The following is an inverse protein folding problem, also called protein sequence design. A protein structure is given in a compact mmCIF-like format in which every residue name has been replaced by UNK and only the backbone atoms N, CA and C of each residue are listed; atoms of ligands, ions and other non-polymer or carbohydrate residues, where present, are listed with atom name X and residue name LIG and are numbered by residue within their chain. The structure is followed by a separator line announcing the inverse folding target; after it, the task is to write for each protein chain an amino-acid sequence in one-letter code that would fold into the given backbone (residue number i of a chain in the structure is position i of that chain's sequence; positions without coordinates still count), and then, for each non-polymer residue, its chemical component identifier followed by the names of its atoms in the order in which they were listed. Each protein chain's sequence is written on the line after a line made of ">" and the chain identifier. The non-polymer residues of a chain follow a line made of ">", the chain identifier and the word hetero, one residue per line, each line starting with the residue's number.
data_IF_553756230967
#
_entry.id   IF_553756230967
#
_cell.length_a   1.000
_cell.length_b   1.000
_cell.length_c   1.000
_cell.angle_alpha   90.00
_cell.angle_beta   90.00
_cell.angle_gamma   90.00
#
_symmetry.space_group_name_H-M   'P 1'
#
loop_
_entity.id
_entity.type
_entity.pdbx_description
1 polymer ?
#
# COMPACT_ATOMS: atom_id res chain seq x y z
N UNK A 1 -29.24 17.76 -2.43
CA UNK A 1 -28.47 18.33 -2.00
C UNK A 1 -28.44 17.86 -0.13
N UNK A 2 -27.68 16.49 -0.02
CA UNK A 2 -27.82 16.27 1.25
C UNK A 2 -26.81 16.88 1.79
N UNK A 3 -26.66 17.57 3.03
CA UNK A 3 -25.66 18.20 3.67
C UNK A 3 -24.26 17.26 4.10
N UNK A 4 -23.13 17.69 3.75
CA UNK A 4 -22.39 17.40 3.60
C UNK A 4 -22.39 16.89 5.36
N UNK A 5 -22.51 15.81 5.75
CA UNK A 5 -22.24 14.97 7.14
C UNK A 5 -20.57 15.01 7.55
N UNK A 6 -20.37 16.40 8.56
CA UNK A 6 -18.94 16.31 8.77
C UNK A 6 -18.14 15.36 8.95
N UNK A 7 -17.01 14.92 7.93
CA UNK A 7 -16.41 13.69 7.71
C UNK A 7 -15.92 13.26 8.95
N UNK A 8 -15.71 11.95 9.42
CA UNK A 8 -14.95 11.26 10.83
C UNK A 8 -13.68 11.33 10.67
N UNK A 9 -12.85 11.90 11.01
CA UNK A 9 -11.78 11.87 10.82
C UNK A 9 -10.53 11.91 12.03
N UNK A 10 -9.45 10.75 11.76
CA UNK A 10 -9.00 10.63 12.76
C UNK A 10 -7.95 11.46 13.46
N UNK A 11 -7.96 11.38 14.70
CA UNK A 11 -6.82 12.31 15.29
C UNK A 11 -5.42 11.54 15.63
N UNK A 12 -4.73 12.08 14.75
CA UNK A 12 -3.60 11.95 14.31
C UNK A 12 -2.22 12.44 15.35
N UNK A 13 -1.60 11.82 15.93
CA UNK A 13 -0.41 12.60 16.77
C UNK A 13 1.09 12.05 15.95
N UNK A 14 2.24 12.52 16.62
CA UNK A 14 3.31 11.91 16.22
C UNK A 14 3.21 10.68 16.83
N UNK A 15 3.19 10.42 18.33
CA UNK A 15 2.86 9.32 18.77
C UNK A 15 2.24 8.17 18.03
N UNK A 16 1.05 8.31 17.74
CA UNK A 16 0.21 7.59 16.40
C UNK A 16 0.39 6.49 15.52
N UNK A 17 1.59 7.58 15.12
CA UNK A 17 2.46 7.58 13.15
C UNK A 17 3.44 6.93 13.40
N UNK A 18 4.46 7.35 14.25
CA UNK A 18 6.02 7.45 14.18
C UNK A 18 5.99 5.81 14.32
N UNK A 19 7.27 5.24 13.85
CA UNK A 19 8.03 3.96 14.23
C UNK A 19 8.26 3.99 15.95
N UNK A 20 8.30 2.43 16.50
CA UNK A 20 9.23 2.88 17.82
C UNK A 20 10.22 3.21 18.01
N UNK A 21 10.95 3.28 17.17
CA UNK A 21 12.69 3.37 17.11
C UNK A 21 12.84 4.65 16.06
N UNK A 22 11.84 5.59 15.86
CA UNK A 22 12.12 6.57 15.33
C UNK A 22 13.19 7.97 15.62
N UNK A 23 14.02 7.40 16.23
CA UNK A 23 14.65 8.70 16.74
C UNK A 23 16.03 8.17 16.56
N UNK A 24 16.07 6.93 15.72
CA UNK A 24 17.03 6.59 15.22
C UNK A 24 17.01 6.16 13.52
N UNK A 25 15.86 5.70 13.39
CA UNK A 25 15.40 5.51 12.01
C UNK A 25 15.49 6.77 10.48
N UNK A 26 16.09 6.44 9.72
CA UNK A 26 16.09 7.50 8.77
C UNK A 26 14.77 7.51 7.81
N UNK A 27 13.45 8.77 8.14
CA UNK A 27 12.27 8.42 7.88
C UNK A 27 12.27 9.62 6.59
N UNK A 28 11.90 9.60 5.38
CA UNK A 28 11.19 10.42 4.24
C UNK A 28 9.91 10.86 4.27
N UNK A 29 9.80 11.71 4.24
CA UNK A 29 8.34 12.20 4.10
C UNK A 29 8.49 13.05 2.93
N UNK A 30 6.69 13.19 2.31
CA UNK A 30 6.35 14.33 1.77
C UNK A 30 5.02 15.24 2.11
N UNK A 31 5.71 16.43 1.59
CA UNK A 31 4.67 17.28 2.52
C UNK A 31 4.36 18.57 1.20
N UNK A 32 3.08 19.13 1.28
CA UNK A 32 2.88 19.94 0.77
C UNK A 32 2.82 21.35 1.54
N UNK A 33 3.33 22.39 0.47
CA UNK A 33 4.28 23.31 1.23
C UNK A 33 3.31 24.36 0.31
N UNK A 34 2.27 25.36 1.26
CA UNK A 34 0.98 26.36 0.34
C UNK A 34 1.97 27.42 -0.36
N UNK A 35 3.36 27.87 0.45
CA UNK A 35 3.83 29.49 -0.04
C UNK A 35 4.74 28.75 -1.37
N UNK A 36 5.19 27.57 -1.39
CA UNK A 36 6.00 27.05 -2.99
C UNK A 36 4.41 26.50 -3.98
N UNK A 37 3.34 26.56 -3.08
CA UNK A 37 2.00 25.61 -4.00
C UNK A 37 2.44 24.31 -4.65
N UNK A 38 3.14 23.63 -3.70
CA UNK A 38 3.46 22.33 -4.61
C UNK A 38 4.54 21.65 -3.43
N UNK A 39 4.76 20.15 -3.93
CA UNK A 39 5.26 19.31 -2.81
C UNK A 39 6.73 19.71 -2.41
N UNK A 40 7.23 19.22 -1.14
CA UNK A 40 8.37 19.00 -1.12
C UNK A 40 8.69 17.82 -0.28
N UNK A 41 9.90 17.46 -0.75
CA UNK A 41 11.14 16.17 -0.13
C UNK A 41 11.25 16.91 1.43
N UNK A 42 10.83 15.81 2.16
CA UNK A 42 11.10 15.89 4.25
C UNK A 42 11.71 15.17 4.69
N UNK A 43 12.85 15.25 5.55
CA UNK A 43 13.27 14.10 6.49
C UNK A 43 12.34 14.58 7.80
N UNK A 44 11.39 13.47 8.13
CA UNK A 44 11.16 13.38 10.00
C UNK A 44 12.29 13.23 10.67
N UNK A 45 12.51 14.52 11.33
CA UNK A 45 13.72 13.98 12.99
C UNK A 45 12.85 14.79 13.68
N UNK A 46 12.35 13.31 14.78
CA UNK A 46 12.13 14.29 16.29
C UNK A 46 10.48 13.95 16.02
N UNK A 47 9.72 15.23 16.04
CA UNK A 47 8.94 15.77 15.87
C UNK A 47 8.41 17.20 15.09
N UNK A 48 9.93 16.75 13.96
CA UNK A 48 10.39 17.96 13.28
C UNK A 48 9.97 17.08 11.93
N UNK A 49 9.71 17.79 10.91
CA UNK A 49 9.53 17.85 9.28
C UNK A 49 10.28 18.81 8.95
N UNK A 50 11.41 18.52 8.23
CA UNK A 50 12.46 19.55 7.78
C UNK A 50 12.06 19.63 6.15
N UNK A 51 12.43 20.57 5.36
CA UNK A 51 12.19 20.49 4.24
C UNK A 51 13.69 20.20 4.01
N UNK A 52 13.48 19.06 2.43
CA UNK A 52 15.01 18.82 1.64
C UNK A 52 15.37 19.42 0.42
N UNK A 53 14.14 19.95 0.00
CA UNK A 53 13.94 20.25 -1.63
C UNK A 53 14.74 20.56 -2.24
N UNK A 54 15.54 21.60 -1.33
CA UNK A 54 16.75 22.38 -1.73
C UNK A 54 18.00 21.24 -2.27
N UNK A 55 17.94 20.60 -1.47
CA UNK A 55 19.14 18.99 -1.37
C UNK A 55 19.07 17.64 -2.46
N UNK A 56 17.21 17.32 -2.80
CA UNK A 56 17.20 17.01 -3.25
C UNK A 56 15.50 16.83 -4.02
N UNK A 57 15.89 17.25 -5.38
CA UNK A 57 14.08 17.82 -5.42
C UNK A 57 13.42 17.23 -5.80
N UNK A 58 13.56 15.88 -5.69
CA UNK A 58 12.38 14.88 -5.71
C UNK A 58 12.65 13.68 -4.88
N UNK A 59 12.08 12.61 -4.09
CA UNK A 59 12.05 11.92 -3.68
C UNK A 59 12.98 10.35 -4.41
N UNK A 60 12.36 10.51 -5.59
CA UNK A 60 13.69 9.57 -6.59
C UNK A 60 14.96 9.95 -6.91
N UNK A 61 15.07 11.46 -6.95
CA UNK A 61 16.18 11.66 -7.02
C UNK A 61 17.09 11.26 -5.88
N UNK A 62 16.73 11.10 -4.55
CA UNK A 62 16.60 10.83 -3.38
C UNK A 62 17.25 9.04 -2.94
N UNK A 63 16.03 8.92 -3.62
CA UNK A 63 16.56 7.10 -3.70
C UNK A 63 18.00 6.59 -4.59
N UNK A 64 17.93 7.62 -5.44
CA UNK A 64 19.55 7.28 -6.39
C UNK A 64 20.53 7.55 -5.45
N UNK A 65 20.33 8.12 -4.62
CA UNK A 65 21.83 8.71 -3.39
C UNK A 65 22.11 7.56 -2.96
N UNK A 66 23.45 6.99 -2.90
CA UNK A 66 24.01 6.14 -2.05
C UNK A 66 23.90 6.47 -0.67
N UNK A 67 24.10 7.82 -0.26
CA UNK A 67 24.09 8.30 1.25
C UNK A 67 22.68 8.93 1.61
N UNK A 68 21.40 8.50 1.41
CA UNK A 68 20.34 8.95 1.12
C UNK A 68 19.82 8.97 2.94
N UNK A 69 20.53 8.19 3.39
CA UNK A 69 19.80 7.79 5.11
C UNK A 69 21.01 8.84 5.66
N UNK A 70 22.27 9.19 5.36
CA UNK A 70 22.87 10.12 6.05
C UNK A 70 22.61 11.57 5.69
N UNK A 71 21.49 11.68 4.72
CA UNK A 71 21.16 13.14 4.14
C UNK A 71 19.68 13.24 4.77
N UNK A 72 19.38 12.46 4.86
CA UNK A 72 17.83 12.33 5.66
C UNK A 72 17.98 12.38 7.29
N UNK A 73 19.20 12.04 7.85
CA UNK A 73 19.48 12.47 9.24
C UNK A 73 20.10 13.97 9.37
N UNK A 74 20.88 14.00 8.43
CA UNK A 74 22.12 15.03 8.85
C UNK A 74 21.81 16.65 7.98
N UNK A 75 21.17 16.74 6.68
CA UNK A 75 21.42 17.41 6.00
C UNK A 75 20.85 18.67 6.43
N UNK A 76 21.66 19.90 6.03
CA UNK A 76 20.39 21.16 6.33
C UNK A 76 19.74 21.36 5.03
N UNK A 77 18.31 21.53 5.94
CA UNK A 77 17.30 21.67 5.14
C UNK A 77 16.44 23.29 5.42
N UNK A 78 15.53 23.22 4.66
CA UNK A 78 14.84 24.43 4.93
C UNK A 78 14.26 25.12 5.69
N UNK A 79 12.66 24.82 5.27
CA UNK A 79 11.43 25.37 6.27
C UNK A 79 11.47 23.78 7.25
N UNK A 80 11.01 24.24 8.32
CA UNK A 80 10.08 23.01 9.45
C UNK A 80 9.61 22.80 10.22
N UNK A 81 8.25 21.95 9.76
CA UNK A 81 7.00 21.92 10.67
C UNK A 81 7.00 20.96 11.49
N UNK A 82 6.08 21.32 12.23
CA UNK A 82 5.64 20.32 13.44
C UNK A 82 4.77 19.07 12.82
N UNK A 83 5.17 18.34 12.95
CA UNK A 83 4.80 16.58 12.63
C UNK A 83 3.06 16.66 13.04
N UNK A 84 2.76 16.87 14.41
CA UNK A 84 1.56 16.90 15.05
C UNK A 84 0.75 18.17 13.94
N UNK A 85 1.25 18.96 13.85
CA UNK A 85 0.27 20.44 12.57
C UNK A 85 -0.11 19.49 11.21
N UNK A 86 0.65 19.18 10.77
CA UNK A 86 0.87 18.28 9.35
C UNK A 86 0.14 17.20 9.55
N UNK A 87 0.25 16.42 10.34
CA UNK A 87 -1.20 15.50 11.02
C UNK A 87 -2.58 15.74 11.31
N UNK A 88 -2.90 17.32 11.90
CA UNK A 88 -4.44 17.42 11.65
C UNK A 88 -4.13 18.29 11.45
N UNK A 89 -3.65 19.10 10.09
CA UNK A 89 -3.75 19.65 8.91
C UNK A 89 -5.18 19.03 7.76
N UNK A 90 -6.45 19.50 6.94
CA UNK A 90 -7.19 18.55 6.55
C UNK A 90 -6.10 17.86 5.05
N UNK A 91 -5.90 16.78 4.40
CA UNK A 91 -5.36 16.68 3.48
C UNK A 91 -5.94 17.27 1.94
N UNK A 92 -5.28 17.01 1.25
CA UNK A 92 -5.89 17.82 0.04
C UNK A 92 -6.53 19.25 0.04
N UNK A 93 -6.44 20.25 0.85
CA UNK A 93 -6.41 21.39 1.16
C UNK A 93 -5.02 22.36 0.84
N UNK A 94 -4.72 23.11 -0.38
CA UNK A 94 -3.71 23.91 -0.69
C UNK A 94 -3.35 25.12 0.20
N UNK A 95 -3.62 25.52 0.82
CA UNK A 95 -3.97 26.90 1.63
C UNK A 95 -3.44 26.35 2.92
N UNK A 96 -3.08 24.72 3.52
CA UNK A 96 -2.49 24.50 4.62
C UNK A 96 -1.02 23.40 4.40
N UNK A 97 -0.15 23.73 4.91
CA UNK A 97 0.52 22.43 5.06
C UNK A 97 0.06 21.09 5.08
N UNK A 98 0.31 19.87 4.48
CA UNK A 98 -0.37 18.87 4.95
C UNK A 98 0.64 17.44 4.34
N UNK A 99 0.61 16.16 5.12
CA UNK A 99 1.32 15.69 4.57
C UNK A 99 0.85 14.71 3.15
N UNK A 100 1.56 14.14 1.87
CA UNK A 100 1.30 13.60 1.27
C UNK A 100 1.81 12.10 1.29
N UNK A 101 1.66 11.24 0.09
CA UNK A 101 1.93 9.66 0.31
C UNK A 101 3.66 10.70 -0.07
N UNK A 102 4.90 9.30 0.71
CA UNK A 102 6.23 9.89 0.55
C UNK A 102 6.73 9.69 -0.60
N UNK A 103 6.42 9.44 -1.88
CA UNK A 103 6.52 8.99 -3.33
C UNK A 103 6.28 10.32 -4.12
N UNK A 104 6.82 10.09 -5.39
CA UNK A 104 6.62 10.91 -6.14
C UNK A 104 7.07 10.09 -7.62
N UNK A 105 7.70 10.27 -8.07
CA UNK A 105 8.08 10.16 -10.00
C UNK A 105 8.27 8.33 -9.94
N UNK A 106 8.48 7.42 -9.11
CA UNK A 106 8.53 6.15 -8.78
C UNK A 106 6.87 5.41 -9.23
N UNK A 107 6.74 4.76 -10.25
CA UNK A 107 5.81 3.56 -10.41
C UNK A 107 5.26 2.89 -9.75
N UNK A 108 3.78 2.74 -9.41
CA UNK A 108 3.48 2.15 -8.70
C UNK A 108 3.13 0.85 -8.88
N UNK A 109 3.86 -0.15 -8.48
CA UNK A 109 3.67 -1.42 -9.06
C UNK A 109 3.02 -2.04 -7.71
N UNK A 110 2.43 -3.28 -7.89
CA UNK A 110 1.88 -4.37 -7.11
C UNK A 110 2.31 -5.89 -7.32
N UNK A 111 2.78 -6.88 -6.08
CA UNK A 111 2.39 -8.22 -6.70
C UNK A 111 0.91 -9.17 -6.08
N UNK A 112 0.64 -10.07 -6.91
CA UNK A 112 -0.67 -10.44 -6.15
C UNK A 112 -0.35 -11.51 -5.81
N UNK A 113 -1.34 -12.25 -4.78
CA UNK A 113 -1.47 -13.66 -4.20
C UNK A 113 0.17 -14.24 -3.41
N UNK A 114 0.58 -13.73 -2.88
CA UNK A 114 2.13 -13.60 -2.38
C UNK A 114 1.75 -14.22 -1.12
N UNK A 115 0.61 -14.68 -0.53
CA UNK A 115 0.24 -15.08 1.00
C UNK A 115 -0.88 -16.58 0.82
N UNK A 116 -0.62 -17.35 1.52
CA UNK A 116 -1.35 -18.50 1.56
C UNK A 116 -2.75 -17.95 1.69
N UNK A 117 -2.94 -17.37 2.51
CA UNK A 117 -4.41 -16.97 3.20
C UNK A 117 -5.09 -15.64 2.17
N UNK A 118 -4.51 -15.30 1.75
CA UNK A 118 -4.55 -14.17 -0.16
C UNK A 118 -5.35 -14.81 -1.16
N UNK A 119 -4.07 -15.89 -1.44
CA UNK A 119 -4.78 -16.69 -2.07
C UNK A 119 -6.09 -17.90 -2.60
N UNK A 120 -6.29 -17.98 -0.98
CA UNK A 120 -7.66 -19.04 -0.88
C UNK A 120 -8.29 -18.04 -0.85
N UNK A 121 -8.53 -16.65 -0.49
CA UNK A 121 -9.32 -15.81 -0.58
C UNK A 121 -9.65 -15.28 -2.08
N UNK A 122 -8.95 -15.25 -3.01
CA UNK A 122 -8.83 -15.01 -4.49
C UNK A 122 -9.59 -16.12 -4.98
N UNK A 123 -8.96 -17.42 -4.92
CA UNK A 123 -9.96 -18.61 -5.03
C UNK A 123 -11.52 -18.55 -4.48
N UNK A 124 -11.53 -17.70 -4.24
CA UNK A 124 -13.27 -18.21 -3.51
C UNK A 124 -13.65 -16.73 -4.24
N UNK A 125 -13.33 -16.01 -4.56
CA UNK A 125 -13.79 -14.89 -5.58
C UNK A 125 -13.90 -15.14 -6.51
N UNK A 126 -12.92 -15.81 -7.21
CA UNK A 126 -13.04 -16.34 -8.56
C UNK A 126 -14.56 -17.51 -8.34
N UNK A 127 -14.61 -18.46 -7.55
CA UNK A 127 -15.52 -19.39 -7.21
C UNK A 127 -16.38 -18.62 -8.01
N UNK A 128 -17.10 -17.73 -7.17
CA UNK A 128 -18.41 -17.13 -6.82
C UNK A 128 -18.63 -15.96 -7.65
N UNK A 129 -17.76 -15.86 -8.81
CA UNK A 129 -17.63 -14.69 -9.80
C UNK A 129 -17.94 -13.57 -9.35
N UNK A 130 -17.78 -12.93 -7.57
CA UNK A 130 -17.63 -11.83 -7.04
C UNK A 130 -18.86 -11.32 -5.96
N UNK A 131 -19.31 -12.65 -6.32
CA UNK A 131 -21.19 -12.67 -5.50
C UNK A 131 -20.89 -13.29 -4.02
N UNK A 132 -20.92 -11.76 -2.90
CA UNK A 132 -20.59 -12.31 -1.41
C UNK A 132 -21.40 -13.21 -0.92
N UNK A 133 -22.44 -13.54 -1.43
CA UNK A 133 -23.64 -14.38 -0.68
C UNK A 133 -23.10 -15.51 -0.95
N UNK A 134 -22.22 -16.13 -1.87
CA UNK A 134 -21.71 -17.37 -2.11
C UNK A 134 -20.38 -17.61 -1.18
N UNK A 135 -19.62 -16.91 -1.11
CA UNK A 135 -18.75 -16.81 -0.45
C UNK A 135 -18.47 -18.04 0.81
N UNK A 136 -19.36 -17.96 1.91
CA UNK A 136 -19.25 -18.63 3.10
C UNK A 136 -19.85 -20.12 2.82
N UNK A 137 -20.25 -20.53 1.79
CA UNK A 137 -20.36 -22.10 1.30
C UNK A 137 -19.26 -22.20 0.33
N UNK A 138 -18.41 -21.77 -0.56
CA UNK A 138 -17.81 -21.76 -1.41
C UNK A 138 -15.97 -21.78 -0.75
N UNK A 139 -16.08 -20.94 0.71
CA UNK A 139 -15.06 -20.98 1.37
C UNK A 139 -14.79 -22.51 2.50
N UNK A 140 -15.80 -22.47 2.49
CA UNK A 140 -16.00 -23.92 3.51
C UNK A 140 -15.64 -25.17 2.84
N UNK A 141 -15.69 -25.44 1.43
CA UNK A 141 -15.29 -26.16 0.53
C UNK A 141 -14.10 -26.47 -0.05
N UNK A 142 -13.64 -25.24 -0.53
CA UNK A 142 -11.93 -24.52 -0.98
C UNK A 142 -11.01 -25.24 0.12
N UNK A 143 -11.64 -24.80 1.52
CA UNK A 143 -10.48 -24.80 2.59
C UNK A 143 -10.41 -26.30 3.03
N UNK A 144 -11.35 -26.99 2.93
CA UNK A 144 -11.62 -28.52 2.71
C UNK A 144 -10.76 -29.07 2.16
N UNK A 145 -10.55 -29.29 0.81
CA UNK A 145 -10.03 -29.22 -0.29
C UNK A 145 -8.60 -29.13 -0.79
N UNK A 146 -8.22 -27.87 -0.40
CA UNK A 146 -6.83 -26.86 -0.38
C UNK A 146 -6.11 -26.46 0.84
N UNK A 147 -6.51 -26.28 1.63
CA UNK A 147 -6.65 -25.72 3.22
C UNK A 147 -5.04 -26.45 3.50
N UNK A 148 -4.35 -27.30 3.31
CA UNK A 148 -3.44 -27.97 3.69
C UNK A 148 -2.16 -28.35 2.78
N UNK A 149 -2.95 -28.35 1.46
CA UNK A 149 -2.09 -29.03 0.08
C UNK A 149 -1.13 -27.80 -0.15
N UNK A 150 -1.27 -26.10 0.17
CA UNK A 150 -0.50 -25.27 0.03
C UNK A 150 0.39 -24.69 1.09
N UNK A 151 0.37 -24.93 1.86
CA UNK A 151 1.43 -24.76 3.08
C UNK A 151 2.87 -24.95 3.14
N UNK A 152 3.73 -24.36 2.84
CA UNK A 152 4.88 -24.16 2.69
C UNK A 152 5.81 -24.90 1.42
N UNK A 153 4.64 -24.73 -0.09
CA UNK A 153 5.18 -24.87 -0.68
C UNK A 153 6.08 -23.69 -1.12
N UNK A 154 7.13 -23.97 -1.72
CA UNK A 154 7.39 -22.66 -2.79
C UNK A 154 7.57 -22.89 -4.10
N UNK A 155 6.78 -21.87 -4.46
CA UNK A 155 6.16 -21.07 -6.00
C UNK A 155 7.54 -21.94 -6.93
N UNK A 156 7.18 -22.02 -8.18
CA UNK A 156 7.87 -22.80 -9.18
C UNK A 156 8.93 -23.84 -9.06
N UNK A 157 8.49 -24.81 -7.64
CA UNK A 157 9.17 -25.70 -7.17
C UNK A 157 8.75 -26.94 -7.76
N UNK A 158 9.13 -28.33 -8.07
CA UNK A 158 8.92 -29.13 -8.41
C UNK A 158 7.29 -30.13 -7.68
N UNK A 159 7.42 -29.39 -6.28
CA UNK A 159 6.22 -29.80 -5.33
C UNK A 159 5.54 -28.94 -6.11
N UNK A 160 5.36 -27.39 -6.57
CA UNK A 160 4.46 -26.98 -7.00
C UNK A 160 3.59 -27.13 -7.94
N UNK A 161 4.94 -27.99 -9.16
CA UNK A 161 3.82 -28.71 -10.30
C UNK A 161 3.29 -30.01 -10.06
N UNK A 162 3.83 -30.74 -9.22
CA UNK A 162 2.66 -32.09 -8.24
C UNK A 162 0.97 -31.27 -7.98
N UNK A 163 1.47 -30.49 -6.83
CA UNK A 163 0.44 -29.53 -6.73
C UNK A 163 -0.49 -29.08 -7.77
N UNK A 164 0.17 -28.70 -8.43
CA UNK A 164 -0.65 -28.67 -9.76
C UNK A 164 -1.47 -29.70 -10.23
N UNK A 165 -0.92 -30.63 -10.84
CA UNK A 165 -1.10 -31.52 -11.41
C UNK A 165 -2.31 -32.23 -10.28
N UNK A 166 -2.28 -32.43 -9.48
CA UNK A 166 -3.69 -32.82 -8.67
C UNK A 166 -4.77 -32.22 -8.68
N UNK A 167 -4.50 -30.43 -8.43
CA UNK A 167 -5.31 -29.87 -8.62
C UNK A 167 -6.22 -29.57 -9.51
N UNK A 168 -5.49 -30.06 -11.05
CA UNK A 168 -5.75 -29.70 -12.44
C UNK A 168 -6.79 -30.82 -12.49
N UNK A 169 -6.11 -31.74 -11.98
CA UNK A 169 -7.31 -33.84 -12.18
C UNK A 169 -8.45 -33.58 -11.30
N UNK A 170 -8.55 -32.66 -9.93
CA UNK A 170 -9.77 -32.37 -9.27
C UNK A 170 -10.59 -31.35 -9.86
N UNK A 171 -10.21 -31.05 -11.41
CA UNK A 171 -11.05 -29.51 -11.45
C UNK A 171 -11.10 -28.45 -10.74
N UNK A 172 -10.20 -28.39 -9.55
CA UNK A 172 -9.28 -27.11 -8.58
C UNK A 172 -8.75 -26.20 -8.82
N UNK A 173 -8.04 -26.41 -10.29
CA UNK A 173 -7.23 -25.33 -10.63
C UNK A 173 -7.58 -23.88 -11.06
N UNK A 174 -7.06 -23.09 -10.88
CA UNK A 174 -7.71 -21.55 -10.46
C UNK A 174 -6.22 -20.24 -10.95
N UNK A 175 -6.69 -19.77 -12.10
CA UNK A 175 -5.53 -18.72 -12.65
C UNK A 175 -5.23 -17.61 -11.45
N UNK A 176 -5.42 -17.91 -10.03
CA UNK A 176 -4.85 -17.49 -8.80
C UNK A 176 -4.28 -18.42 -8.26
N UNK A 177 -3.99 -19.69 -8.43
CA UNK A 177 -3.27 -20.66 -7.98
C UNK A 177 -2.36 -20.66 -8.90
N UNK A 178 -2.26 -20.13 -10.61
CA UNK A 178 -1.15 -20.25 -11.43
C UNK A 178 -0.01 -19.02 -10.80
N UNK A 179 -0.43 -17.90 -10.32
CA UNK A 179 0.44 -16.99 -10.15
C UNK A 179 0.78 -17.42 -8.62
N UNK A 180 0.04 -17.93 -7.90
CA UNK A 180 0.61 -17.99 -6.46
C UNK A 180 1.48 -19.12 -6.18
N UNK A 181 1.62 -20.46 -6.90
CA UNK A 181 2.38 -21.24 -6.84
C UNK A 181 3.03 -21.63 -7.68
N UNK A 182 2.99 -20.92 -9.09
CA UNK A 182 3.68 -21.35 -10.28
C UNK A 182 4.93 -20.97 -10.36
N UNK A 183 5.49 -20.43 -11.62
CA UNK A 183 6.99 -20.07 -11.05
C UNK A 183 6.99 -17.98 -11.38
N UNK A 184 5.76 -17.54 -12.17
CA UNK A 184 6.14 -16.48 -12.36
C UNK A 184 4.96 -15.97 -11.86
N UNK A 185 5.25 -14.68 -10.43
CA UNK A 185 4.44 -14.22 -9.78
C UNK A 185 3.33 -13.33 -10.63
N UNK A 186 2.33 -12.36 -9.87
CA UNK A 186 1.24 -11.39 -10.38
C UNK A 186 2.13 -10.50 -10.11
N UNK A 187 2.26 -9.37 -11.56
CA UNK A 187 2.92 -8.17 -11.05
C UNK A 187 1.78 -7.21 -11.75
N UNK A 188 1.56 -6.01 -11.09
CA UNK A 188 0.74 -5.48 -12.03
C UNK A 188 1.37 -3.71 -11.64
N UNK A 189 0.71 -2.64 -12.47
CA UNK A 189 0.63 -1.22 -12.20
C UNK A 189 -0.38 -1.43 -11.45
N UNK A 190 -0.39 -0.60 -10.21
CA UNK A 190 -1.52 -0.34 -9.13
C UNK A 190 -2.04 0.87 -9.51
N UNK A 191 -1.15 1.61 -9.47
CA UNK A 191 -1.92 3.51 -9.82
C UNK A 191 -0.37 4.12 -10.57
N UNK A 192 -1.08 5.36 -11.62
CA UNK A 192 0.18 6.34 -11.80
C UNK A 192 0.85 6.92 -10.79
N UNK A 193 1.84 7.50 -11.46
CA UNK A 193 2.76 8.23 -10.33
C UNK A 193 2.24 9.96 -9.81
N UNK A 194 2.13 10.04 -8.77
CA UNK A 194 2.15 11.56 -8.23
C UNK A 194 0.89 10.71 -7.70
N UNK A 195 -0.26 9.37 -7.75
CA UNK A 195 -1.61 9.85 -7.60
C UNK A 195 -2.10 8.89 -6.02
N UNK A 196 -1.01 8.24 -5.97
CA UNK A 196 -1.27 7.34 -4.65
C UNK A 196 -1.56 8.57 -3.02
N UNK A 197 -2.48 8.17 -2.01
CA UNK A 197 -2.67 9.21 -0.96
C UNK A 197 -2.14 9.02 -0.23
N UNK A 198 -1.43 9.68 1.16
CA UNK A 198 -0.62 9.81 2.51
C UNK A 198 -1.77 9.47 3.54
N UNK A 199 -1.09 9.28 4.81
CA UNK A 199 -1.86 9.02 6.16
C UNK A 199 -2.36 10.68 6.60
N UNK A 200 -3.86 10.24 6.91
CA UNK A 200 -4.41 11.06 6.97
C UNK A 200 -5.66 11.72 6.20
N UNK A 201 -4.98 10.98 4.75
CA UNK A 201 -6.23 11.67 3.96
C UNK A 201 -7.04 10.62 3.47
N UNK A 202 -7.99 11.11 3.08
CA UNK A 202 -9.07 10.09 3.14
C UNK A 202 -8.99 9.19 1.26
N UNK A 203 -9.27 7.90 1.45
CA UNK A 203 -9.04 6.46 0.35
C UNK A 203 -10.43 6.25 -0.46
N UNK A 204 -10.19 5.98 -1.27
CA UNK A 204 -11.56 5.66 -2.29
C UNK A 204 -11.91 4.31 -2.10
N UNK A 205 -12.79 4.13 -2.66
CA UNK A 205 -13.52 2.86 -2.78
C UNK A 205 -14.78 2.98 -4.14
N UNK A 206 -14.65 2.61 -4.93
CA UNK A 206 -15.83 2.95 -6.02
C UNK A 206 -17.05 2.88 -5.46
N UNK A 207 -17.55 3.71 -5.80
CA UNK A 207 -19.22 4.03 -5.37
C UNK A 207 -20.03 2.95 -6.09
N UNK A 208 -19.72 2.13 -6.40
CA UNK A 208 -20.34 1.28 -7.83
C UNK A 208 -20.15 -0.38 -6.98
N UNK A 209 -18.76 -0.44 -6.33
CA UNK A 209 -18.88 -1.64 -5.35
C UNK A 209 -19.80 -1.84 -4.57
N UNK A 210 -19.79 -3.06 -3.97
CA UNK A 210 -20.52 -3.71 -3.22
C UNK A 210 -20.18 -4.61 -2.66
N UNK A 211 -18.35 -4.41 -2.63
CA UNK A 211 -17.65 -6.10 -2.14
C UNK A 211 -16.47 -5.69 -2.30
N UNK A 212 -15.72 -5.32 -1.32
CA UNK A 212 -14.82 -4.39 -1.24
C UNK A 212 -13.89 -4.53 0.24
N UNK A 213 -12.37 -4.46 0.25
CA UNK A 213 -11.86 -4.41 1.63
C UNK A 213 -10.38 -3.59 1.17
N UNK A 214 -9.90 -3.23 2.45
CA UNK A 214 -8.35 -3.26 2.31
C UNK A 214 -7.64 -4.22 2.15
N UNK A 215 -6.23 -3.88 1.65
CA UNK A 215 -5.29 -5.09 1.44
C UNK A 215 -4.17 -4.08 2.19
N UNK A 216 -3.59 -4.55 3.44
CA UNK A 216 -2.60 -4.45 4.17
C UNK A 216 -1.33 -4.81 3.84
N UNK A 217 -0.43 -4.20 3.20
CA UNK A 217 0.84 -4.60 2.38
C UNK A 217 2.22 -3.81 3.27
N UNK A 218 3.34 -4.36 2.91
CA UNK A 218 4.71 -4.05 2.85
C UNK A 218 5.19 -3.04 1.40
N UNK A 219 5.33 -2.23 1.60
CA UNK A 219 5.93 -1.24 0.31
C UNK A 219 7.51 -1.28 -0.07
N UNK A 220 8.07 -1.84 -0.75
CA UNK A 220 9.24 -1.64 -1.09
C UNK A 220 9.35 -0.60 -1.77
N UNK A 221 10.83 0.20 -1.58
CA UNK A 221 11.34 1.46 -2.35
C UNK A 221 12.47 1.11 -3.18
N UNK A 222 12.50 1.29 -4.63
CA UNK A 222 13.49 0.17 -5.59
C UNK A 222 13.76 2.04 -6.24
N UNK A 223 15.25 2.04 -6.63
CA UNK A 223 15.91 2.76 -7.17
C UNK A 223 15.59 2.03 -8.67
N UNK A 224 16.79 3.13 -9.74
CA UNK A 224 16.50 3.11 -10.99
C UNK A 224 17.15 1.73 -11.40
N UNK A 225 18.43 1.66 -10.44
CA UNK A 225 18.75 -0.16 -10.77
C UNK A 225 18.44 -1.13 -9.98
N UNK A 226 17.61 -1.68 -9.32
CA UNK A 226 16.66 -2.48 -8.58
C UNK A 226 17.40 -2.43 -7.29
N UNK A 227 17.67 -1.97 -6.86
CA UNK A 227 18.20 -1.89 -5.57
C UNK A 227 17.20 -1.34 -4.32
N UNK A 228 16.51 -2.21 -3.65
CA UNK A 228 15.47 -2.07 -2.60
C UNK A 228 16.21 -0.74 -1.40
N UNK A 229 15.81 0.58 -1.92
CA UNK A 229 16.25 1.50 -0.95
C UNK A 229 15.68 1.86 0.38
N UNK A 230 14.33 1.27 0.71
CA UNK A 230 13.39 1.42 2.19
C UNK A 230 12.19 0.73 1.81
N UNK A 231 11.48 0.67 2.90
CA UNK A 231 9.87 0.46 2.81
C UNK A 231 9.58 1.07 3.59
N UNK A 232 8.07 0.84 3.59
CA UNK A 232 6.59 1.89 4.65
C UNK A 232 5.41 0.79 3.85
N UNK A 233 4.53 1.33 4.60
CA UNK A 233 2.86 0.58 4.56
C UNK A 233 2.12 0.95 3.13
N UNK A 234 1.21 0.24 2.61
CA UNK A 234 0.39 0.59 1.72
C UNK A 234 -0.94 -0.08 2.04
N UNK A 235 -2.35 0.38 1.45
CA UNK A 235 -3.39 -0.11 1.31
C UNK A 235 -3.50 -0.01 0.24
N UNK A 236 -3.50 -1.41 -0.86
CA UNK A 236 -3.84 -1.44 -2.28
C UNK A 236 -5.79 -2.14 -2.07
N UNK A 237 -6.25 -1.01 -2.54
CA UNK A 237 -7.67 -1.23 -1.80
C UNK A 237 -8.22 -2.31 -3.02
N UNK A 238 -8.98 -2.93 -2.79
CA UNK A 238 -9.71 -4.20 -3.48
C UNK A 238 -11.05 -3.83 -3.83
N UNK A 239 -11.50 -3.83 -5.22
CA UNK A 239 -13.32 -4.05 -5.18
C UNK A 239 -13.03 -5.87 -5.91
N UNK A 240 -13.67 -7.15 -4.87
CA UNK A 240 -13.46 -8.25 -4.72
C UNK A 240 -14.85 -8.60 -5.93
N UNK A 241 -15.67 -7.94 -5.71
CA UNK A 241 -17.03 -8.29 -6.97
C UNK A 241 -16.78 -7.34 -8.31
N UNK A 242 -15.59 -6.91 -8.43
CA UNK A 242 -15.10 -6.84 -9.93
C UNK A 242 -14.05 -7.62 -9.99
N UNK A 243 -13.10 -7.57 -9.68
CA UNK A 243 -11.55 -8.46 -9.25
C UNK A 243 -12.22 -10.24 -9.81
N UNK A 244 -13.51 -10.41 -8.81
CA UNK A 244 -13.48 -12.15 -8.87
C UNK A 244 -14.53 -12.19 -10.42
N UNK A 245 -15.23 -11.16 -10.91
CA UNK A 245 -15.56 -11.61 -12.14
C UNK A 245 -14.78 -11.81 -13.83
N UNK A 246 -13.74 -11.42 -13.36
CA UNK A 246 -12.79 -11.66 -14.28
C UNK A 246 -11.10 -10.90 -13.90
N UNK A 247 -10.09 -11.20 -14.60
CA UNK A 247 -8.70 -10.93 -14.03
C UNK A 247 -8.55 -9.87 -14.98
N UNK A 248 -9.64 -10.07 -16.05
CA UNK A 248 -9.42 -8.74 -17.76
C UNK A 248 -9.76 -7.07 -16.70
N UNK A 249 -10.21 -7.97 -15.63
CA UNK A 249 -11.01 -6.15 -14.78
C UNK A 249 -10.35 -6.02 -13.56
N UNK A 250 -8.92 -6.26 -13.01
CA UNK A 250 -7.71 -5.95 -12.42
C UNK A 250 -7.63 -4.30 -12.83
N UNK A 251 -7.16 -3.88 -13.72
CA UNK A 251 -7.19 -2.53 -13.14
C UNK A 251 -8.63 -1.22 -12.75
N UNK A 252 -9.95 -1.59 -13.49
CA UNK A 252 -10.90 -1.11 -12.38
C UNK A 252 -11.61 -1.54 -10.93
N UNK A 253 -10.86 -3.01 -10.59
CA UNK A 253 -10.78 -2.97 -9.14
C UNK A 253 -10.22 -2.30 -8.45
N UNK A 254 -8.42 -1.83 -8.87
CA UNK A 254 -7.23 -1.24 -8.52
C UNK A 254 -6.95 -0.05 -8.57
N UNK A 255 -7.28 0.58 -9.90
CA UNK A 255 -6.56 1.87 -10.11
C UNK A 255 -7.83 2.78 -10.26
N UNK A 256 -8.68 3.42 -9.09
CA UNK A 256 -9.71 4.34 -8.87
C UNK A 256 -9.23 5.60 -7.80
N UNK A 257 -9.25 6.49 -8.43
CA UNK A 257 -9.63 7.62 -7.47
C UNK A 257 -8.96 7.91 -5.70
N UNK A 258 -7.99 7.85 -5.24
CA UNK A 258 -7.36 7.76 -3.99
C UNK A 258 -7.51 6.26 -3.59
N UNK A 259 -7.71 4.84 -4.21
CA UNK A 259 -7.71 3.96 -4.28
C UNK A 259 -6.19 3.17 -3.65
N UNK A 260 -5.04 3.90 -3.97
CA UNK A 260 -3.66 3.68 -3.47
C UNK A 260 -3.40 4.29 -2.13
N UNK A 261 -3.19 4.17 -1.20
CA UNK A 261 -2.58 4.66 0.13
C UNK A 261 -1.20 4.26 0.57
N UNK A 262 -0.45 5.17 0.59
CA UNK A 262 1.46 4.81 0.85
C UNK A 262 1.62 5.82 1.95
N UNK A 263 2.32 5.09 3.08
CA UNK A 263 3.19 5.79 3.74
C UNK A 263 3.24 5.35 5.29
N UNK A 264 3.37 6.20 6.76
CA UNK A 264 3.29 7.13 7.20
C UNK A 264 4.18 7.76 5.85
N UNK A 265 5.54 7.41 6.20
CA UNK A 265 6.96 7.44 5.48
C UNK A 265 7.46 6.55 4.77
N UNK A 266 8.39 6.92 4.60
CA UNK A 266 9.69 5.55 3.79
C UNK A 266 10.47 5.17 5.17
N UNK A 267 11.03 4.45 5.52
CA UNK A 267 12.04 4.28 5.75
C UNK A 267 13.48 3.57 5.39
N UNK A 268 14.36 4.42 5.07
CA UNK A 268 15.17 3.70 4.33
C UNK A 268 16.10 2.81 4.67
N UNK A 269 16.54 1.60 4.46
CA UNK A 269 17.78 0.72 4.84
C UNK A 269 19.00 1.29 5.33
N UNK A 270 19.02 1.15 6.25
CA UNK A 270 20.27 0.98 7.27
C UNK A 270 20.75 0.44 7.93
N UNK A 271 21.90 0.38 8.45
CA UNK A 271 22.13 -0.49 9.95
C UNK A 271 21.63 -1.08 11.04
N UNK A 272 20.51 -0.43 11.15
CA UNK A 272 19.22 -0.47 12.05
C UNK A 272 18.11 -0.92 11.46
N UNK A 273 18.24 -1.33 10.22
CA UNK A 273 16.94 -1.45 9.31
C UNK A 273 17.13 -1.96 7.49
N UNK A 274 17.17 -3.66 7.46
CA UNK A 274 17.49 -4.21 6.41
C UNK A 274 16.73 -5.02 5.78
N UNK A 275 17.35 -5.32 4.25
CA UNK A 275 16.26 -6.81 4.12
C UNK A 275 15.77 -8.16 5.04
N UNK A 276 16.41 -8.22 5.76
CA UNK A 276 16.30 -9.16 6.84
C UNK A 276 15.52 -8.61 8.06
N UNK A 277 15.23 -7.21 8.11
CA UNK A 277 14.13 -6.95 9.20
C UNK A 277 13.10 -6.76 8.36
N UNK A 278 12.70 -6.30 7.21
CA UNK A 278 12.18 -5.94 6.09
C UNK A 278 11.00 -7.14 5.75
N UNK A 279 11.93 -8.80 6.00
CA UNK A 279 10.80 -9.81 5.60
C UNK A 279 10.83 -10.47 6.96
N UNK A 280 11.48 -9.95 8.27
CA UNK A 280 10.69 -10.09 9.76
C UNK A 280 9.40 -9.52 9.92
N UNK A 281 8.92 -8.20 9.16
CA UNK A 281 7.79 -7.12 9.81
C UNK A 281 6.36 -7.97 9.88
N UNK A 282 6.10 -7.26 11.04
CA UNK A 282 4.84 -7.83 11.55
C UNK A 282 3.54 -6.36 11.26
N UNK A 283 2.60 -7.00 10.23
CA UNK A 283 1.96 -5.71 10.27
C UNK A 283 -0.02 -6.10 10.91
N UNK A 284 -0.18 -4.98 11.59
CA UNK A 284 -1.49 -5.31 12.32
C UNK A 284 -2.56 -4.34 10.71
N UNK A 285 -3.63 -4.94 11.33
CA UNK A 285 -5.00 -4.40 10.43
C UNK A 285 -5.77 -3.66 11.77
N UNK A 286 -6.10 -2.06 11.81
CA UNK A 286 -7.68 -2.25 12.30
C UNK A 286 -8.46 -1.50 11.66
N UNK A 287 -9.90 -1.50 11.65
CA UNK A 287 -10.62 -0.88 11.09
C UNK A 287 -11.48 -0.51 11.96
N UNK A 288 -12.18 0.69 12.38
CA UNK A 288 -13.12 1.27 13.20
C UNK A 288 -14.43 1.96 12.63
N UNK A 289 -15.53 1.21 12.30
CA UNK A 289 -16.64 1.41 11.61
C UNK A 289 -17.09 2.78 12.32
N UNK A 290 -17.85 3.65 11.96
CA UNK A 290 -19.02 4.72 12.18
C UNK A 290 -20.65 3.40 12.89
N UNK A 291 -20.81 2.59 12.74
CA UNK A 291 -21.69 1.81 13.47
C UNK A 291 -20.77 1.17 14.69
N UNK A 292 -19.91 1.50 15.12
CA UNK A 292 -19.21 0.67 15.91
C UNK A 292 -18.95 -0.50 15.72
N UNK A 293 -18.88 -0.71 15.41
CA UNK A 293 -17.97 -1.94 14.20
C UNK A 293 -16.22 -1.91 14.01
N UNK A 294 -15.68 -2.56 14.96
CA UNK A 294 -14.51 -2.69 14.86
C UNK A 294 -13.92 -4.56 14.61
N UNK A 295 -12.49 -4.41 13.81
CA UNK A 295 -11.91 -5.65 13.14
C UNK A 295 -10.60 -5.42 13.48
N UNK A 296 -10.01 -6.36 13.85
CA UNK A 296 -8.38 -6.46 14.10
C UNK A 296 -7.89 -7.58 13.34
N UNK A 297 -6.92 -7.46 12.55
CA UNK A 297 -6.03 -8.63 12.29
C UNK A 297 -4.59 -8.15 12.21
N UNK A 298 -3.99 -9.46 12.46
CA UNK A 298 -2.07 -9.62 11.92
C UNK A 298 -2.21 -10.80 11.22
N UNK A 299 -0.72 -10.35 10.81
CA UNK A 299 0.33 -11.20 9.91
C UNK A 299 1.87 -10.52 9.71
N UNK A 300 2.40 -11.64 9.06
CA UNK A 300 3.56 -11.50 9.65
C UNK A 300 4.50 -11.73 7.78
N UNK A 301 5.49 -10.44 7.55
CA UNK A 301 6.53 -10.88 6.35
C UNK A 301 6.77 -12.27 5.89
N UNK A 302 7.21 -13.01 7.49
CA UNK A 302 7.60 -14.59 7.26
C UNK A 302 6.80 -15.41 6.88
N UNK A 303 5.52 -14.81 6.29
CA UNK A 303 4.58 -15.82 6.08
C UNK A 303 4.14 -15.92 4.01
N UNK A 304 5.10 -14.78 3.81
CA UNK A 304 5.29 -14.40 2.27
C UNK A 304 5.56 -15.63 1.85
N UNK A 305 4.80 -16.38 0.54
CA UNK A 305 5.10 -17.32 -0.44
C UNK A 305 6.58 -17.09 -1.53
N UNK A 306 6.72 -16.09 -1.68
CA UNK A 306 8.21 -15.52 -2.70
C UNK A 306 9.11 -14.71 -1.93
N UNK A 307 10.15 -14.44 -1.87
CA UNK A 307 11.28 -13.86 -1.22
C UNK A 307 10.80 -11.76 -2.05
N UNK A 308 10.96 -11.38 -1.15
CA UNK A 308 10.63 -9.51 -1.61
C UNK A 308 11.91 -9.65 -2.95
N UNK A 309 13.20 -10.13 -2.78
CA UNK A 309 14.18 -9.53 -3.68
C UNK A 309 13.51 -10.80 -4.98
N UNK A 310 12.85 -11.89 -5.14
CA UNK A 310 12.32 -12.71 -6.30
C UNK A 310 10.99 -11.62 -6.87
N UNK A 311 10.57 -10.82 -6.14
CA UNK A 311 9.38 -10.50 -6.71
C UNK A 311 9.55 -8.56 -7.01
N UNK A 312 11.34 -7.80 -6.70
CA UNK A 312 11.97 -6.98 -7.27
C UNK A 312 12.17 -7.61 -8.59
N UNK A 313 13.52 -8.92 -8.72
CA UNK A 313 13.67 -9.42 -10.12
C UNK A 313 12.25 -9.65 -11.06
N UNK A 314 11.25 -9.80 -10.45
CA UNK A 314 9.89 -10.39 -11.63
C UNK A 314 9.65 -8.75 -12.05
N UNK A 315 10.00 -7.87 -11.49
CA UNK A 315 9.14 -6.34 -11.96
C UNK A 315 10.50 -5.60 -12.75
N UNK A 316 11.61 -5.62 -12.14
CA UNK A 316 12.81 -5.15 -12.58
C UNK A 316 14.08 -6.16 -13.56
N UNK A 317 14.19 -5.97 -14.33
CA UNK A 317 15.41 -6.64 -14.65
C UNK A 317 15.91 -6.43 -16.67
N UNK A 318 16.92 -7.21 -17.05
CA UNK A 318 17.17 -6.64 -18.65
C UNK A 318 15.18 -6.37 -19.44
N UNK A 319 14.80 -7.37 -18.62
CA UNK A 319 13.40 -6.97 -19.62
C UNK A 319 12.14 -5.76 -19.45
N UNK A 320 12.36 -5.03 -18.39
CA UNK A 320 11.96 -4.07 -18.01
C UNK A 320 12.63 -2.96 -16.85
N UNK A 321 13.04 -1.86 -17.46
CA UNK A 321 13.24 -0.47 -16.52
C UNK A 321 12.60 0.42 -16.17
N UNK A 322 13.40 0.80 -14.50
CA UNK A 322 12.19 1.81 -14.45
C UNK A 322 13.14 3.28 -14.32
N UNK A 323 13.54 4.32 -15.39
CA UNK A 323 14.33 5.13 -14.78
C UNK A 323 14.37 6.10 -13.50
N UNK A 324 13.36 6.50 -12.98
CA UNK A 324 12.98 7.08 -11.79
C UNK A 324 12.52 6.11 -10.76
N UNK A 325 13.19 4.66 -10.55
CA UNK A 325 12.63 3.66 -9.77
C UNK A 325 11.39 3.52 -9.59
N UNK A 326 10.98 2.67 -9.13
CA UNK A 326 9.75 2.18 -8.55
C UNK A 326 9.07 1.72 -7.15
N UNK A 327 8.17 1.62 -7.01
CA UNK A 327 7.90 1.04 -5.55
C UNK A 327 6.53 -0.08 -5.91
N UNK A 328 7.22 -0.93 -5.03
CA UNK A 328 6.71 -2.65 -5.22
C UNK A 328 5.59 -2.96 -4.02
N UNK A 329 4.34 -2.81 -4.48
CA UNK A 329 3.23 -3.69 -2.77
C UNK A 329 3.97 -4.81 -3.06
N UNK A 330 4.12 -5.93 -2.22
CA UNK A 330 4.38 -7.07 -2.10
C UNK A 330 3.14 -8.44 -2.17
N UNK A 331 2.41 -7.65 -2.09
CA UNK A 331 0.93 -8.57 -2.04
C UNK A 331 -0.18 -8.67 -0.89
N UNK A 332 -1.01 -8.59 -0.64
CA UNK A 332 -1.80 -8.18 0.59
C UNK A 332 -1.34 -9.60 1.54
N UNK A 333 -1.25 -9.24 2.99
CA UNK A 333 -0.86 -10.44 3.59
C UNK A 333 -1.78 -10.65 4.16
N UNK A 334 -3.12 -10.70 4.44
CA UNK A 334 -4.50 -11.03 4.50
C UNK A 334 -5.70 -9.88 4.11
N UNK A 335 -6.52 -10.67 3.65
CA UNK A 335 -7.95 -9.54 3.53
C UNK A 335 -9.03 -10.10 4.59
N UNK A 336 -9.58 -9.18 5.60
CA UNK A 336 -10.86 -9.15 6.03
C UNK A 336 -11.37 -9.97 5.37
N UNK A 337 -12.63 -11.43 6.31
CA UNK A 337 -13.08 -12.19 6.26
C UNK A 337 -14.39 -12.61 6.94
N UNK A 338 -14.53 -11.71 8.03
CA UNK A 338 -15.23 -11.43 9.03
C UNK A 338 -16.41 -10.61 8.92
N UNK A 339 -17.62 -11.33 9.04
CA UNK A 339 -18.87 -10.56 8.74
C UNK A 339 -18.90 -9.66 9.69
N UNK A 340 -19.84 -8.45 8.58
CA UNK A 340 -19.80 -7.51 9.48
C UNK A 340 -21.60 -6.86 9.47
N UNK A 341 -21.98 -6.78 8.33
CA UNK A 341 -23.66 -6.67 8.09
C UNK A 341 -24.77 -7.75 8.22
N UNK A 342 -24.32 -8.75 8.06
CA UNK A 342 -25.34 -10.23 8.28
C UNK A 342 -23.94 -11.30 8.56
N UNK A 343 -24.66 -12.36 9.00
CA UNK A 343 -24.13 -13.41 8.92
C UNK A 343 -24.13 -14.05 8.08
N UNK A 344 -22.47 -15.16 7.10
CA UNK A 344 -22.11 -15.11 5.62
C UNK A 344 -21.89 -14.10 4.65
N UNK A 345 -22.06 -12.77 5.56
CA UNK A 345 -21.68 -11.93 4.48
C UNK A 345 -20.56 -11.19 3.77
N UNK A 346 -19.45 -11.57 4.91
CA UNK A 346 -18.35 -11.07 4.90
C UNK A 346 -17.92 -9.84 5.29
N UNK A 347 -16.92 -9.35 4.98
CA UNK A 347 -16.53 -8.36 5.09
C UNK A 347 -17.01 -7.17 4.16
N UNK A 348 -17.03 -6.01 4.33
CA UNK A 348 -17.25 -4.33 3.37
C UNK A 348 -16.95 -3.42 3.87
N UNK A 349 -16.36 -2.83 3.03
CA UNK A 349 -16.07 -1.25 3.78
C UNK A 349 -17.80 -0.65 3.83
N UNK A 350 -17.44 0.35 5.18
CA UNK A 350 -18.38 1.02 5.06
C UNK A 350 -18.22 2.85 5.03
N UNK A 351 -18.97 3.46 4.29
CA UNK A 351 -18.15 5.00 4.43
C UNK A 351 -18.00 5.69 5.29
N UNK A 352 -16.94 6.39 5.83
CA UNK A 352 -16.43 6.36 7.48
C UNK A 352 -15.55 5.53 8.12
N UNK A 353 -15.66 4.33 7.43
CA UNK A 353 -14.43 3.15 7.98
C UNK A 353 -13.37 4.19 8.40
N UNK A 354 -12.43 3.88 9.38
CA UNK A 354 -11.17 4.32 9.93
C UNK A 354 -10.26 2.91 9.55
N UNK A 355 -9.11 2.92 8.63
CA UNK A 355 -8.35 2.06 8.22
C UNK A 355 -7.38 2.47 8.72
N UNK A 356 -6.34 1.21 9.46
CA UNK A 356 -5.27 2.20 10.23
C UNK A 356 -4.32 0.52 10.04
N UNK A 357 -3.70 0.58 9.24
CA UNK A 357 -1.90 -0.31 9.20
C UNK A 357 -0.87 0.13 9.78
N UNK A 358 -0.21 -0.59 10.32
CA UNK A 358 0.46 -0.13 11.35
C UNK A 358 1.60 -1.19 11.29
N UNK A 359 2.71 -0.98 11.83
CA UNK A 359 3.65 -1.56 12.22
C UNK A 359 4.77 -1.16 13.08
N UNK A 360 5.79 -1.76 14.19
CA UNK A 360 6.49 -1.08 15.76
C UNK A 360 7.88 -0.69 14.43
N UNK A 361 8.04 -1.02 13.44
CA UNK A 361 9.24 -0.85 12.53
C UNK A 361 9.14 0.59 11.40
N UNK A 362 7.65 0.76 10.79
CA UNK A 362 7.06 1.24 10.02
C UNK A 362 5.78 2.12 10.23
N UNK A 363 5.88 2.22 11.63
CA UNK A 363 4.38 3.53 12.13
C UNK A 363 3.45 3.08 11.47
N UNK A 364 2.46 4.02 11.15
CA UNK A 364 0.82 3.98 10.80
C UNK A 364 0.49 4.84 9.83
N UNK A 365 -0.14 4.15 9.11
CA UNK A 365 -0.55 4.35 7.32
C UNK A 365 -2.69 4.58 7.92
N UNK A 366 -2.83 5.53 7.89
CA UNK A 366 -4.27 5.86 8.82
C UNK A 366 -5.08 6.67 7.80
N UNK A 367 -6.22 6.57 6.99
CA UNK A 367 -7.27 6.70 6.14
C UNK A 367 -8.33 6.40 6.66
N UNK A 368 -9.22 7.59 5.89
CA UNK A 368 -11.07 7.25 5.86
C UNK A 368 -11.25 7.27 4.81
N UNK A 369 -12.38 5.86 4.38
CA UNK A 369 -13.16 5.51 3.27
C UNK A 369 -14.23 6.44 3.02
N UNK A 370 -14.49 6.42 1.78
CA UNK A 370 -15.28 7.54 1.02
C UNK A 370 -15.31 6.61 -0.16
N UNK A 371 -16.22 7.61 -0.95
CA UNK A 371 -16.76 6.89 -2.37
C UNK A 371 -15.48 7.52 -3.21
N UNK A 372 -14.70 7.00 -4.34
CA UNK A 372 -13.55 7.46 -5.05
C UNK A 372 -14.26 8.56 -5.97
N UNK A 373 -15.70 9.02 -5.72
CA UNK A 373 -15.86 10.06 -6.95
C UNK A 373 -16.46 11.14 -5.88
N UNK A 374 -15.81 11.27 -4.23
CA UNK A 374 -16.18 12.02 -3.88
C UNK A 374 -14.53 12.80 -2.67
N UNK A 375 -13.74 11.47 -3.52
CA UNK A 375 -12.25 11.81 -2.97
C UNK A 375 -11.69 13.26 -3.28
N UNK A 376 -10.92 13.69 -3.05
CA UNK A 376 -10.11 14.76 -3.62
C UNK A 376 -9.62 14.74 -4.95
N UNK A 377 -10.04 15.37 -6.32
CA UNK A 377 -9.31 14.87 -7.40
C UNK A 377 -8.03 15.58 -7.56
N UNK A 378 -7.51 14.51 -7.79
CA UNK A 378 -6.03 14.22 -8.52
C UNK A 378 -5.49 15.34 -9.32
N UNK A 379 -4.95 16.32 -9.00
CA UNK A 379 -4.80 17.77 -9.94
C UNK A 379 -2.86 17.28 -10.15
N UNK A 380 -2.32 17.61 -9.52
CA UNK A 380 -0.56 17.13 -9.27
C UNK A 380 -0.10 15.86 -10.29
N UNK A 381 0.03 16.32 -11.26
CA UNK A 381 1.07 14.93 -12.61
C UNK A 381 1.91 15.28 -12.56
N UNK A 382 2.44 14.61 -13.31
CA UNK A 382 4.46 15.44 -14.01
C UNK A 382 4.72 16.48 -14.37
N UNK A 383 3.88 17.17 -15.18
CA UNK A 383 3.74 18.39 -15.76
C UNK A 383 3.36 19.40 -14.51
N UNK A 384 2.85 19.39 -13.39
CA UNK A 384 2.92 20.20 -12.78
C UNK A 384 4.03 20.54 -11.23
N UNK A 385 4.45 18.86 -11.26
CA UNK A 385 5.58 18.86 -10.46
C UNK A 385 6.73 19.29 -11.23
N UNK A 386 7.04 19.17 -12.39
CA UNK A 386 8.22 19.99 -13.03
C UNK A 386 8.06 21.88 -12.69
N UNK A 387 6.78 22.31 -13.48
CA UNK A 387 6.72 23.37 -13.66
C UNK A 387 6.64 24.20 -11.90
N UNK A 388 6.56 23.43 -10.80
CA UNK A 388 6.88 23.89 -9.33
C UNK A 388 8.13 23.75 -9.36
N UNK A 389 9.15 22.82 -9.16
CA UNK A 389 10.44 22.75 -9.38
C UNK A 389 10.92 23.68 -10.00
N UNK A 390 10.92 24.08 -11.21
CA UNK A 390 11.69 24.86 -12.39
C UNK A 390 11.56 26.50 -11.37
N UNK A 391 9.81 26.66 -11.17
CA UNK A 391 9.61 27.86 -10.20
C UNK A 391 10.58 28.16 -9.10
N UNK A 392 10.60 27.05 -8.25
CA UNK A 392 11.49 26.65 -7.61
C UNK A 392 12.95 27.35 -7.29
N UNK A 393 13.99 27.27 -8.37
CA UNK A 393 14.94 27.06 -9.22
C UNK A 393 15.96 25.67 -8.57
N UNK A 394 14.95 24.70 -8.76
CA UNK A 394 15.69 23.27 -7.90
C UNK A 394 15.70 22.18 -9.08
N UNK A 395 14.98 22.73 -10.13
CA UNK A 395 15.24 22.02 -11.42
C UNK A 395 16.59 21.91 -12.45
#
# INVERSE_FOLDING_TARGET
>A
VESAAARRRPVLTAGSVLPEDFGRAALVARVHHPESDGPCVAAVRGDQVVDLTAVTPTVSDLMERDDAAAIVREADGGHAWRLDELLQAPAGRRDVPHLLAPLDLQVIKAAGVTFARSLLERVIEERTGGDPAQAARVRARVQQLVGGALDGIRPGSPEADKAKELLVSEGLWSQYLEVGIGPDPEVFTKAPVLSAVGTGADIGVLGASVWNNPEPEVVLVVDSRGRVRGATLGNDVNLRDVEGRSALLLSRAKDNNASCAIGPFIRLLDDGFDLDTVRGLDIDLRIDGTDGYVLHGSSSMREISRDVLDLVAATYGPHHQYPDGFVLFTGTLFAPTEDRQAPGAGFTHEYGDIVRISSPRLGALVNTVIPSEQATPWTIGVRALMRNLARRGVL
#
